data_IF_451886094444
#
_entry.id   IF_451886094444
#
_cell.length_a   1.000
_cell.length_b   1.000
_cell.length_c   1.000
_cell.angle_alpha   90.00
_cell.angle_beta   90.00
_cell.angle_gamma   90.00
#
_symmetry.space_group_name_H-M   'P 1'
#
loop_
_entity.id
_entity.type
_entity.pdbx_description
1 polymer ?
#
# COMPACT_ATOMS: atom_id res chain seq x y z
N UNK A 1 9.30 6.17 16.31
CA UNK A 1 8.25 5.33 15.58
C UNK A 1 7.85 3.79 16.36
N UNK A 2 9.37 3.12 16.88
CA UNK A 2 9.12 1.92 17.38
C UNK A 2 8.27 1.50 18.50
N UNK A 3 7.56 2.66 19.86
CA UNK A 3 7.16 2.52 20.62
C UNK A 3 6.06 2.35 20.20
N UNK A 4 5.75 3.28 19.17
CA UNK A 4 4.14 3.44 18.71
C UNK A 4 3.56 2.51 17.46
N UNK A 5 4.42 1.79 16.86
CA UNK A 5 4.17 0.51 16.47
C UNK A 5 4.10 -0.62 17.08
N UNK A 6 4.87 -0.57 18.89
CA UNK A 6 4.88 -1.64 19.47
C UNK A 6 3.22 -1.54 19.91
N UNK A 7 2.85 -0.04 20.62
CA UNK A 7 1.14 -0.82 21.35
C UNK A 7 0.25 -0.14 20.40
N UNK A 8 0.39 -0.08 18.93
CA UNK A 8 -0.25 -0.51 18.14
C UNK A 8 -1.46 -1.61 17.90
N UNK A 9 -2.69 -1.60 17.99
CA UNK A 9 -3.06 -2.75 17.18
C UNK A 9 -3.36 -2.68 15.45
N UNK A 10 -3.18 -1.46 14.95
CA UNK A 10 -3.21 -1.41 13.74
C UNK A 10 -2.06 -0.28 13.01
N UNK A 11 -1.34 -1.08 12.04
CA UNK A 11 -0.05 0.17 11.55
C UNK A 11 -0.61 0.14 9.89
N UNK A 12 -0.84 1.55 9.21
CA UNK A 12 -0.99 1.79 8.33
C UNK A 12 0.32 1.99 6.97
N UNK A 13 1.10 1.65 6.67
CA UNK A 13 2.20 2.49 5.94
C UNK A 13 1.65 3.15 4.79
N UNK A 14 1.79 4.19 5.02
CA UNK A 14 0.97 5.53 3.53
C UNK A 14 2.26 6.45 3.06
N UNK A 15 3.44 6.44 3.29
CA UNK A 15 4.75 7.15 3.11
C UNK A 15 4.86 6.91 1.53
N UNK A 16 5.01 8.07 0.62
CA UNK A 16 5.26 8.03 -0.63
C UNK A 16 6.19 9.24 -1.07
N UNK A 17 7.67 8.46 -1.70
CA UNK A 17 8.86 9.38 -2.43
C UNK A 17 8.34 9.22 -4.05
N UNK A 18 8.31 9.84 -4.05
CA UNK A 18 6.94 10.16 -5.76
C UNK A 18 8.79 9.85 -6.60
N UNK A 19 8.31 8.84 -7.50
CA UNK A 19 9.50 8.35 -8.45
C UNK A 19 10.80 7.74 -7.68
N UNK A 20 11.00 7.40 -6.35
CA UNK A 20 11.76 6.69 -5.69
C UNK A 20 10.88 5.06 -5.06
N UNK A 21 11.80 4.22 -4.65
CA UNK A 21 11.33 3.41 -4.08
C UNK A 21 10.90 4.04 -2.69
N UNK A 22 10.16 3.09 -1.72
CA UNK A 22 9.18 3.36 -0.37
C UNK A 22 10.51 3.18 0.70
N UNK A 23 11.16 3.77 1.38
CA UNK A 23 12.20 3.36 2.33
C UNK A 23 11.28 2.87 3.47
N UNK A 24 12.24 1.72 3.83
CA UNK A 24 12.05 0.60 5.07
C UNK A 24 12.04 1.43 6.36
N UNK A 25 11.11 2.05 6.72
CA UNK A 25 10.69 2.51 7.67
C UNK A 25 10.50 1.62 9.29
N UNK A 26 9.86 0.95 8.73
CA UNK A 26 9.05 -0.36 10.13
C UNK A 26 10.09 -1.58 10.17
N UNK A 27 11.49 -1.39 10.95
CA UNK A 27 11.81 -2.80 10.88
C UNK A 27 11.22 -3.94 11.01
N UNK A 28 11.58 -5.41 10.67
CA UNK A 28 11.46 -6.61 11.47
C UNK A 28 11.66 -6.63 13.39
N UNK A 29 12.26 -6.36 13.93
CA UNK A 29 12.35 -5.80 15.45
C UNK A 29 11.00 -4.55 15.70
N UNK A 30 11.14 -4.41 15.30
CA UNK A 30 9.63 -3.37 15.40
C UNK A 30 8.17 -4.25 15.01
N UNK A 31 7.80 -5.24 14.40
CA UNK A 31 7.31 -6.03 13.78
C UNK A 31 7.17 -6.79 14.90
N UNK A 32 8.21 -7.62 15.67
CA UNK A 32 8.14 -8.63 16.27
C UNK A 32 7.61 -8.07 17.72
N UNK A 33 7.93 -6.90 17.83
CA UNK A 33 7.48 -6.46 19.24
C UNK A 33 6.16 -6.11 19.40
N UNK A 34 5.08 -6.05 18.21
CA UNK A 34 3.78 -6.25 18.40
C UNK A 34 2.55 -7.42 18.93
N UNK A 35 1.75 -6.67 19.57
CA UNK A 35 1.58 -7.86 20.19
C UNK A 35 0.53 -8.93 18.68
N UNK A 36 0.54 -10.48 19.05
CA UNK A 36 0.28 -11.27 18.56
C UNK A 36 -1.88 -11.13 17.95
N UNK A 37 -1.52 -10.84 16.51
CA UNK A 37 -3.16 -11.03 15.83
C UNK A 37 -3.32 -9.13 15.57
N UNK A 38 -2.37 -8.63 15.74
CA UNK A 38 -2.22 -6.59 15.09
C UNK A 38 -2.24 -7.09 13.84
N UNK A 39 -2.42 -6.03 13.10
CA UNK A 39 -2.45 -6.08 11.85
C UNK A 39 -1.39 -4.55 10.69
N UNK A 40 -0.75 -5.14 9.96
CA UNK A 40 -0.18 -4.22 9.35
C UNK A 40 -0.47 -4.03 7.68
N UNK A 41 -0.55 -3.04 7.09
CA UNK A 41 -1.41 -2.14 6.25
C UNK A 41 -0.37 -2.00 5.53
N UNK A 42 0.12 -1.88 4.32
CA UNK A 42 1.44 -1.19 3.43
C UNK A 42 0.46 -1.25 2.24
N UNK A 43 0.13 0.03 1.82
CA UNK A 43 -0.15 1.25 1.02
C UNK A 43 0.55 0.89 -0.07
N UNK A 44 2.30 1.55 0.22
CA UNK A 44 2.98 1.80 -0.67
C UNK A 44 4.03 0.54 -1.63
N UNK A 45 3.55 -1.22 -1.12
CA UNK A 45 3.65 -2.27 -1.60
C UNK A 45 3.97 -2.37 -2.96
N UNK A 46 3.69 -1.79 -3.79
CA UNK A 46 3.54 -0.98 -5.50
C UNK A 46 4.94 -0.89 -5.64
N UNK A 47 5.58 0.30 -4.52
CA UNK A 47 6.60 0.69 -4.53
C UNK A 47 7.77 0.61 -3.65
N UNK A 48 7.48 -0.98 -3.41
CA UNK A 48 8.52 -1.81 -2.26
C UNK A 48 8.43 -2.14 -1.11
N UNK A 49 7.06 -1.88 -0.82
CA UNK A 49 6.38 -1.49 0.80
C UNK A 49 7.22 -0.27 1.87
N UNK A 50 6.85 -0.27 2.95
CA UNK A 50 7.56 0.28 4.24
C UNK A 50 7.80 -0.49 4.94
N UNK A 51 7.24 -1.45 5.26
CA UNK A 51 7.75 -2.92 6.42
C UNK A 51 8.65 -3.90 5.60
N UNK A 52 9.64 -3.80 6.69
CA UNK A 52 10.63 -5.22 5.61
C UNK A 52 10.25 -6.20 6.36
N UNK A 53 9.08 -6.55 6.67
CA UNK A 53 8.59 -8.08 6.92
C UNK A 53 7.14 -8.24 5.59
N UNK A 54 7.15 -7.11 4.92
CA UNK A 54 6.53 -7.59 3.61
C UNK A 54 7.08 -7.59 2.80
N UNK A 55 7.21 -9.26 2.35
CA UNK A 55 7.96 -10.05 1.51
C UNK A 55 7.29 -10.37 -0.03
N UNK A 56 5.65 -10.16 0.25
CA UNK A 56 5.16 -10.40 -1.10
C UNK A 56 3.91 -9.72 -0.96
N UNK A 57 3.64 -9.55 -2.21
CA UNK A 57 1.96 -8.81 -3.08
C UNK A 57 0.54 -9.82 -2.44
N UNK A 58 -0.31 -9.32 -2.11
CA UNK A 58 -1.32 -9.88 -2.15
C UNK A 58 -2.22 -9.53 -3.35
N UNK A 59 -3.35 -10.76 -3.07
CA UNK A 59 -4.51 -9.92 -3.86
C UNK A 59 -5.71 -9.96 -3.20
N UNK A 60 -7.00 -9.52 -4.14
CA UNK A 60 -8.15 -9.65 -3.55
C UNK A 60 -8.92 -10.93 -3.14
N UNK A 61 -8.55 -11.42 -3.85
CA UNK A 61 -9.03 -13.09 -3.23
C UNK A 61 -7.84 -13.71 -2.11
N UNK A 62 -6.73 -13.44 -1.83
CA UNK A 62 -5.79 -14.00 -0.81
C UNK A 62 -5.21 -12.55 -0.10
N UNK A 63 -5.85 -11.58 0.82
CA UNK A 63 -5.27 -10.54 0.83
C UNK A 63 -4.53 -10.41 1.57
N UNK A 64 -4.32 -11.25 2.89
CA UNK A 64 -3.60 -11.38 3.91
C UNK A 64 -3.08 -12.93 3.79
N UNK A 65 -2.03 -12.47 4.92
CA UNK A 65 -0.78 -13.78 5.32
C UNK A 65 -0.36 -13.20 6.82
N UNK A 66 0.18 -14.06 7.68
CA UNK A 66 0.89 -14.41 8.69
C UNK A 66 2.03 -14.02 9.07
N UNK A 67 2.57 -13.02 9.68
CA UNK A 67 4.26 -12.78 9.96
C UNK A 67 4.47 -12.70 11.66
N UNK A 68 5.28 -13.62 12.40
CA UNK A 68 5.47 -13.18 13.65
C UNK A 68 4.61 -12.60 14.35
N UNK A 69 3.17 -13.47 14.34
CA UNK A 69 2.13 -13.35 14.94
C UNK A 69 0.92 -12.30 14.27
N UNK A 70 2.07 -11.34 13.59
CA UNK A 70 1.49 -10.08 12.71
C UNK A 70 0.77 -10.51 11.72
N UNK A 71 -0.92 -9.66 11.25
CA UNK A 71 -1.51 -10.20 10.03
C UNK A 71 -0.89 -8.72 9.15
N UNK A 72 -0.19 -9.57 7.85
CA UNK A 72 0.03 -8.47 7.03
C UNK A 72 -1.03 -8.61 5.80
N UNK A 73 -1.45 -7.08 5.70
CA UNK A 73 -2.02 -6.83 4.07
C UNK A 73 -1.46 -6.16 3.41
N UNK A 74 -1.32 -6.76 2.22
CA UNK A 74 -0.64 -6.11 1.15
C UNK A 74 -0.96 -6.06 -0.01
N UNK A 75 -2.15 -5.62 -0.66
CA UNK A 75 -3.08 -5.67 -1.75
C UNK A 75 -2.77 -4.52 -2.48
N UNK A 76 -1.72 -4.52 -3.41
CA UNK A 76 -1.07 -3.37 -4.14
C UNK A 76 -2.17 -2.63 -5.48
N UNK A 77 -3.48 -3.27 -5.82
CA UNK A 77 -4.56 -2.12 -6.39
C UNK A 77 -5.80 -2.42 -5.51
N UNK A 78 -5.51 -1.54 -4.23
CA UNK A 78 -6.50 -1.26 -3.07
C UNK A 78 -7.93 -0.64 -3.84
N UNK A 79 -7.65 0.29 -4.78
CA UNK A 79 -9.23 0.78 -5.66
C UNK A 79 -9.97 0.06 -6.45
N UNK A 80 -9.31 -1.22 -7.31
CA UNK A 80 -10.33 -2.04 -7.75
C UNK A 80 -10.95 -2.72 -6.53
N UNK A 81 -10.98 -2.74 -5.10
CA UNK A 81 -12.18 -3.55 -4.62
C UNK A 81 -13.51 -2.32 -4.86
N UNK A 82 -13.51 -1.03 -5.12
CA UNK A 82 -14.39 -0.11 -5.40
C UNK A 82 -14.55 0.23 -6.84
N UNK A 83 -14.87 -0.14 -8.03
CA UNK A 83 -14.35 0.08 -9.22
C UNK A 83 -15.40 1.12 -9.46
N UNK A 84 -16.79 1.27 -9.45
CA UNK A 84 -17.38 2.12 -9.92
C UNK A 84 -16.89 3.63 -9.40
N UNK A 85 -16.33 3.32 -8.11
CA UNK A 85 -15.68 5.17 -7.27
C UNK A 85 -14.71 5.34 -7.78
N UNK A 86 -13.78 4.49 -8.32
CA UNK A 86 -12.28 4.39 -8.30
C UNK A 86 -12.20 4.56 -9.72
N UNK A 87 -13.12 4.55 -11.19
CA UNK A 87 -12.83 4.54 -12.30
C UNK A 87 -13.57 6.19 -12.15
N UNK A 88 -14.40 6.66 -12.00
CA UNK A 88 -14.96 7.91 -12.12
C UNK A 88 -14.09 8.76 -11.31
N UNK A 89 -13.49 8.54 -10.01
CA UNK A 89 -12.23 9.54 -9.81
C UNK A 89 -11.39 9.51 -10.68
N UNK A 90 -10.59 8.31 -11.14
CA UNK A 90 -9.75 8.61 -12.57
C UNK A 90 -9.91 9.05 -13.21
N UNK A 91 -11.07 8.81 -13.82
CA UNK A 91 -11.37 9.64 -15.58
C UNK A 91 -11.98 11.52 -15.32
N UNK A 92 -12.30 11.52 -14.09
CA UNK A 92 -12.38 13.23 -13.75
C UNK A 92 -11.12 13.65 -14.18
N UNK A 93 -10.21 13.07 -13.69
CA UNK A 93 -8.44 14.13 -13.75
C UNK A 93 -7.83 13.38 -15.02
N UNK A 94 -7.93 12.64 -15.55
CA UNK A 94 -7.66 11.77 -16.59
C UNK A 94 -8.21 11.99 -17.93
N UNK A 95 -9.55 12.09 -18.38
CA UNK A 95 -9.85 12.35 -19.28
C UNK A 95 -9.66 13.92 -20.24
N UNK A 96 -9.40 15.02 -19.44
CA UNK A 96 -8.74 16.15 -20.00
C UNK A 96 -7.68 16.01 -20.63
N UNK A 97 -6.48 15.24 -20.10
CA UNK A 97 -5.33 14.63 -21.04
C UNK A 97 -5.45 13.53 -22.03
N UNK A 98 -6.46 12.64 -22.06
CA UNK A 98 -6.42 12.18 -22.97
C UNK A 98 -7.23 12.57 -24.53
N UNK A 99 -8.03 13.92 -24.00
CA UNK A 99 -8.68 14.72 -25.35
C UNK A 99 -7.51 14.81 -25.52
N UNK A 100 -6.46 16.12 -25.16
CA UNK A 100 -5.43 16.76 -25.70
C UNK A 100 -4.58 15.97 -26.41
N UNK A 101 -4.35 14.27 -26.25
CA UNK A 101 -3.41 13.25 -26.73
C UNK A 101 -4.43 13.56 -28.13
N UNK A 102 -5.69 13.28 -28.26
CA UNK A 102 -6.23 12.54 -29.27
C UNK A 102 -6.30 14.15 -30.12
N UNK A 103 -6.41 15.32 -29.59
CA UNK A 103 -6.59 16.03 -30.55
C UNK A 103 -4.90 16.25 -31.03
N UNK A 104 -4.17 16.39 -30.31
CA UNK A 104 -2.60 17.47 -30.93
C UNK A 104 -2.26 16.06 -31.07
N UNK A 105 -1.83 14.45 -30.66
CA UNK A 105 -1.09 13.42 -30.86
C UNK A 105 -0.20 13.22 -29.72
N UNK A 106 0.77 12.75 -29.57
CA UNK A 106 1.35 12.80 -28.44
C UNK A 106 2.81 13.43 -28.47
N UNK A 107 3.18 13.42 -29.68
CA UNK A 107 4.50 14.57 -30.07
C UNK A 107 4.50 15.68 -30.28
#
# INVERSE_FOLDING_TARGET
IAEAVKESDLVIGAVLIPGAKAPKLVTEEMIQSMEPGSVVVDIAIDQGGIFETTDRITTHDNPTYEKHGVVHYAVANMPGAVPRTSTLALTNVTVPYAVQIANKGYK
#
